data_IF_963983944880
#
_entry.id   IF_963983944880
#
_cell.length_a   1.000
_cell.length_b   1.000
_cell.length_c   1.000
_cell.angle_alpha   90.00
_cell.angle_beta   90.00
_cell.angle_gamma   90.00
#
_symmetry.space_group_name_H-M   'P 1'
#
loop_
_entity.id
_entity.type
_entity.pdbx_description
1 polymer ?
#
# COMPACT_ATOMS: atom_id res chain seq x y z
N UNK A 1 2.55 -5.18 -11.15
CA UNK A 1 2.18 -3.71 -10.39
C UNK A 1 0.00 -3.96 -10.19
N UNK A 2 -0.22 -3.60 -10.89
CA UNK A 2 -2.15 -3.61 -10.93
C UNK A 2 -2.38 -5.10 -10.33
N UNK A 3 -2.03 -6.21 -10.89
CA UNK A 3 -2.53 -6.84 -10.18
C UNK A 3 -2.27 -7.73 -8.88
N UNK A 4 -1.25 -7.76 -8.67
CA UNK A 4 -0.06 -7.15 -7.37
C UNK A 4 -1.18 -6.64 -6.19
N UNK A 5 -1.46 -5.16 -6.51
CA UNK A 5 -2.26 -4.38 -6.20
C UNK A 5 -3.42 -4.55 -5.33
N UNK A 6 -3.73 -5.43 -6.78
CA UNK A 6 -5.49 -5.54 -5.97
C UNK A 6 -5.38 -6.66 -5.15
N UNK A 7 -4.71 -7.39 -5.35
CA UNK A 7 -4.86 -9.06 -4.56
C UNK A 7 -4.18 -9.64 -3.55
N UNK A 8 -3.12 -8.59 -3.12
CA UNK A 8 -2.32 -8.55 -2.16
C UNK A 8 -2.57 -7.21 -1.23
N UNK A 9 -1.61 -6.45 -2.23
CA UNK A 9 -1.11 -5.29 -1.46
C UNK A 9 -2.64 -4.27 -0.37
N UNK A 10 -3.05 -4.06 -1.50
CA UNK A 10 -4.63 -3.57 -0.99
C UNK A 10 -5.30 -4.39 -0.13
N UNK A 11 -5.70 -5.51 0.04
CA UNK A 11 -6.17 -6.37 1.10
C UNK A 11 -5.80 -6.24 2.33
N UNK A 12 -3.99 -6.05 2.16
CA UNK A 12 -3.17 -6.47 3.24
C UNK A 12 -3.25 -5.08 4.54
N UNK A 13 -3.54 -4.34 3.59
CA UNK A 13 -3.46 -2.74 4.58
C UNK A 13 -4.85 -2.79 4.53
N UNK A 14 -5.89 -3.02 4.21
CA UNK A 14 -7.45 -2.74 4.79
C UNK A 14 -7.47 -4.20 5.61
N UNK A 15 -7.00 -5.30 5.93
CA UNK A 15 -7.25 -6.23 6.91
C UNK A 15 -6.57 -5.63 8.39
N UNK A 16 -5.53 -4.43 8.11
CA UNK A 16 -5.01 -3.86 9.41
C UNK A 16 -6.02 -2.97 10.60
N UNK A 17 -6.46 -3.57 11.57
CA UNK A 17 -7.05 -2.61 12.50
C UNK A 17 -7.23 -1.24 12.11
N UNK A 18 -8.27 -0.17 12.09
CA UNK A 18 -8.14 1.15 12.11
C UNK A 18 -7.94 1.34 10.59
N UNK A 19 -7.72 0.31 9.64
CA UNK A 19 -8.01 1.24 7.80
C UNK A 19 -9.32 1.06 7.97
N UNK A 20 -9.80 2.37 7.15
CA UNK A 20 -11.01 2.53 6.65
C UNK A 20 -11.53 2.33 5.52
N UNK A 21 -10.74 2.91 4.17
CA UNK A 21 -10.93 2.59 3.07
C UNK A 21 -9.75 3.01 1.93
N UNK A 22 -9.46 1.79 1.30
CA UNK A 22 -8.26 1.94 0.62
C UNK A 22 -8.85 2.00 -1.20
N UNK A 23 -8.28 3.16 -1.77
CA UNK A 23 -9.05 4.16 -3.20
C UNK A 23 -7.47 3.74 -4.08
N UNK A 24 -7.72 3.26 -5.56
CA UNK A 24 -6.54 3.29 -6.31
C UNK A 24 -7.08 4.30 -7.20
N UNK A 25 -6.08 5.86 -7.85
CA UNK A 25 -6.69 6.43 -8.92
C UNK A 25 -5.86 6.53 -9.78
N UNK A 26 -6.58 6.73 -11.11
CA UNK A 26 -5.74 6.06 -12.58
C UNK A 26 -5.70 8.23 -13.26
N UNK A 27 -5.05 8.27 -13.20
CA UNK A 27 -4.59 10.03 -14.38
C UNK A 27 -4.47 8.93 -15.78
N UNK A 28 -5.52 9.17 -16.39
CA UNK A 28 -5.27 8.24 -17.65
C UNK A 28 -4.03 9.47 -18.45
N UNK A 29 -4.13 10.97 -18.49
CA UNK A 29 -4.19 11.60 -19.72
C UNK A 29 -2.47 11.91 -18.99
N UNK A 30 -1.52 11.52 -18.53
CA UNK A 30 -0.19 11.22 -18.10
C UNK A 30 0.62 10.25 -18.34
N UNK A 31 1.56 10.13 -18.50
CA UNK A 31 2.97 8.74 -19.28
C UNK A 31 3.19 8.68 -17.79
N UNK A 32 3.79 9.19 -16.80
CA UNK A 32 4.04 9.01 -15.55
C UNK A 32 3.59 9.47 -15.03
N UNK A 33 3.49 8.59 -13.57
CA UNK A 33 2.60 8.77 -11.86
C UNK A 33 0.69 8.46 -12.16
N UNK A 34 0.78 7.97 -13.53
CA UNK A 34 -0.56 6.93 -14.07
C UNK A 34 -1.33 6.75 -13.04
N UNK A 35 -1.02 6.19 -11.74
CA UNK A 35 -1.60 5.57 -10.48
C UNK A 35 -1.52 6.38 -9.29
N UNK A 36 -1.97 6.66 -8.72
CA UNK A 36 -1.92 6.78 -7.11
C UNK A 36 -2.74 6.52 -6.07
N UNK A 37 -2.75 5.92 -4.72
CA UNK A 37 -3.27 5.31 -3.78
C UNK A 37 -3.82 6.17 -2.33
N UNK A 38 -4.94 6.37 -2.09
CA UNK A 38 -5.16 6.92 -0.89
C UNK A 38 -6.07 6.11 0.30
N UNK A 39 -5.15 5.75 1.24
CA UNK A 39 -5.73 5.02 2.44
C UNK A 39 -6.08 5.89 3.11
N UNK A 40 -7.49 5.79 3.80
CA UNK A 40 -8.22 6.59 4.84
C UNK A 40 -7.87 5.74 6.21
N UNK A 41 -7.83 5.81 7.44
CA UNK A 41 -7.74 5.35 8.25
C UNK A 41 -8.42 6.50 9.61
N UNK A 42 -9.10 5.34 10.78
CA UNK A 42 -8.92 6.17 11.71
C UNK A 42 -8.49 7.60 12.57
N UNK A 43 -7.33 7.60 12.41
CA UNK A 43 -6.15 8.44 12.62
C UNK A 43 -5.20 8.01 11.80
N UNK A 44 -3.95 9.05 12.17
CA UNK A 44 -2.67 9.18 11.80
C UNK A 44 -1.52 7.82 12.49
N UNK A 45 -1.83 7.53 14.11
CA UNK A 45 -1.31 6.71 15.01
C UNK A 45 -1.21 5.05 14.05
N UNK A 46 -2.21 4.83 13.62
CA UNK A 46 -2.57 3.60 12.55
C UNK A 46 -1.53 3.10 11.59
N UNK A 47 -1.10 4.07 10.83
CA UNK A 47 0.35 3.64 10.02
C UNK A 47 1.19 3.79 10.99
N UNK A 48 1.43 3.97 12.28
CA UNK A 48 2.10 3.91 12.96
C UNK A 48 2.64 2.45 13.87
N UNK A 49 1.14 1.86 13.64
CA UNK A 49 1.03 1.03 14.76
C UNK A 49 1.65 -0.76 14.49
N UNK A 50 2.05 -1.35 15.16
CA UNK A 50 2.50 -2.32 14.99
C UNK A 50 1.78 -3.01 14.33
N UNK A 51 1.05 -3.70 14.03
CA UNK A 51 0.34 -4.57 12.89
C UNK A 51 0.97 -3.53 11.50
N UNK A 52 1.07 -2.71 11.00
CA UNK A 52 1.23 -1.50 9.93
C UNK A 52 2.96 -2.04 9.70
N UNK A 53 3.50 -1.69 10.40
CA UNK A 53 4.95 -1.67 10.81
C UNK A 53 5.48 -3.07 10.73
N UNK A 54 4.51 -4.08 11.20
CA UNK A 54 5.10 -5.59 10.71
C UNK A 54 4.70 -6.24 9.38
N UNK A 55 4.13 -5.58 8.80
CA UNK A 55 3.46 -5.92 7.14
C UNK A 55 5.37 -5.33 6.80
N UNK A 56 4.85 -3.57 6.86
CA UNK A 56 5.83 -2.89 6.18
C UNK A 56 7.16 -3.51 6.04
N UNK A 57 7.57 -4.19 6.98
CA UNK A 57 9.24 -4.57 7.90
C UNK A 57 9.57 -5.49 7.04
N UNK A 58 7.85 -6.57 6.76
CA UNK A 58 8.43 -8.10 6.23
C UNK A 58 7.48 -8.28 5.38
N UNK A 59 8.05 -7.36 3.55
CA UNK A 59 7.03 -8.30 2.89
C UNK A 59 6.88 -9.61 2.08
N UNK A 60 6.04 -10.21 1.71
CA UNK A 60 5.71 -11.37 1.13
C UNK A 60 6.92 -11.16 0.00
N UNK A 61 6.87 -12.43 -0.22
CA UNK A 61 7.72 -12.91 -2.28
C UNK A 61 7.53 -11.70 -2.86
N UNK A 62 6.28 -11.90 -3.63
CA UNK A 62 5.68 -10.79 -4.18
C UNK A 62 5.49 -9.26 -4.24
N UNK A 63 5.20 -9.05 -2.78
CA UNK A 63 5.77 -7.37 -2.63
C UNK A 63 6.87 -7.06 -2.71
N UNK A 64 7.85 -8.22 -2.64
CA UNK A 64 9.63 -7.88 -2.42
C UNK A 64 9.58 -8.10 -4.21
N UNK A 65 9.18 -8.35 -5.11
CA UNK A 65 9.24 -8.40 -6.39
C UNK A 65 8.36 -7.36 -7.17
N UNK A 66 7.34 -6.92 -6.52
CA UNK A 66 6.62 -5.84 -7.25
C UNK A 66 6.96 -4.12 -6.67
N UNK A 67 7.26 -4.11 -5.81
CA UNK A 67 8.12 -2.98 -5.02
C UNK A 67 9.58 -2.88 -4.41
N UNK A 68 10.39 -2.38 -5.38
CA UNK A 68 11.56 -2.08 -5.15
C UNK A 68 11.49 -1.84 -3.54
N UNK A 69 12.56 -2.19 -2.31
CA UNK A 69 13.17 -1.55 -1.30
C UNK A 69 13.23 0.08 -1.79
N UNK A 70 12.41 0.64 -0.77
CA UNK A 70 13.00 2.54 -1.13
C UNK A 70 14.42 2.61 -0.73
N UNK A 71 14.99 2.14 -1.96
CA UNK A 71 16.84 2.65 -1.50
C UNK A 71 16.91 4.19 -1.05
N UNK A 72 16.24 4.56 -0.51
CA UNK A 72 16.82 6.17 -0.07
C UNK A 72 16.76 6.60 1.20
N UNK A 73 17.51 5.26 1.85
CA UNK A 73 18.50 6.48 2.85
C UNK A 73 19.59 5.98 2.76
#
# INVERSE_FOLDING_TARGET
MIEWHTREHMPECLSIPGFLTGKRLRLPTTESYVYGTVYAAEDVEVFRSPAYLERTNNPTPWTAAAVPPLSCL
#
